data_IF_054267821241
#
_entry.id   IF_054267821241
#
_cell.length_a   1.000
_cell.length_b   1.000
_cell.length_c   1.000
_cell.angle_alpha   90.00
_cell.angle_beta   90.00
_cell.angle_gamma   90.00
#
_symmetry.space_group_name_H-M   'P 1'
#
loop_
_entity.id
_entity.type
_entity.pdbx_description
1 polymer ?
#
# COMPACT_ATOMS: atom_id res chain seq x y z
N UNK A 1 15.76 24.79 -0.40
CA UNK A 1 14.83 25.55 0.24
C UNK A 1 14.05 24.53 -0.64
N UNK A 2 13.25 23.99 0.77
CA UNK A 2 11.69 23.25 0.71
C UNK A 2 10.94 23.89 -0.66
N UNK A 3 10.38 22.90 -1.17
CA UNK A 3 9.58 23.12 -2.58
C UNK A 3 8.26 22.38 -2.48
N UNK A 4 7.31 22.83 -3.04
CA UNK A 4 6.10 22.03 -3.53
C UNK A 4 6.39 20.86 -4.85
N UNK A 5 6.39 19.88 -3.96
CA UNK A 5 6.11 19.15 -5.87
C UNK A 5 4.51 19.25 -6.57
N UNK A 6 5.26 19.04 -7.63
CA UNK A 6 4.05 19.19 -8.75
C UNK A 6 3.40 17.75 -9.32
N UNK A 7 4.47 16.58 -9.63
CA UNK A 7 3.97 15.25 -10.08
C UNK A 7 4.50 14.49 -9.52
N UNK A 8 5.47 14.30 -8.17
CA UNK A 8 5.93 13.50 -7.39
C UNK A 8 5.22 13.50 -6.31
N UNK A 9 3.98 13.23 -6.16
CA UNK A 9 2.99 13.44 -5.12
C UNK A 9 2.56 12.17 -4.13
N UNK A 10 2.89 10.78 -4.82
CA UNK A 10 2.81 9.32 -4.54
C UNK A 10 4.10 8.35 -4.76
N UNK A 11 4.26 7.58 -3.45
CA UNK A 11 5.49 6.86 -4.06
C UNK A 11 5.02 5.42 -2.73
N UNK A 12 6.06 4.58 -3.11
CA UNK A 12 5.64 3.21 -2.05
C UNK A 12 7.32 3.50 -1.65
N UNK A 13 7.46 2.75 -0.08
CA UNK A 13 9.09 2.83 0.37
C UNK A 13 9.49 1.32 -0.02
N UNK A 14 10.71 1.63 -0.56
CA UNK A 14 11.84 0.21 -0.50
C UNK A 14 12.08 -0.18 0.01
N UNK A 15 12.63 0.57 1.01
CA UNK A 15 13.52 0.21 2.37
C UNK A 15 12.92 0.97 3.70
N UNK A 16 13.32 0.01 4.69
CA UNK A 16 13.21 0.71 6.15
C UNK A 16 14.08 2.10 6.42
N UNK A 17 13.13 2.78 6.67
CA UNK A 17 13.69 4.40 7.41
C UNK A 17 13.04 4.50 8.84
N UNK A 18 14.22 4.38 9.35
CA UNK A 18 14.10 4.61 11.10
C UNK A 18 13.44 5.89 11.44
N UNK A 19 13.70 7.24 10.60
CA UNK A 19 13.43 8.32 11.11
C UNK A 19 14.14 8.84 12.61
N UNK A 20 15.08 8.49 13.00
CA UNK A 20 16.23 8.94 13.89
C UNK A 20 16.59 9.85 14.34
N UNK A 21 15.96 11.49 13.52
CA UNK A 21 15.59 12.98 13.49
C UNK A 21 14.74 12.95 13.76
N UNK A 22 14.89 14.37 14.44
CA UNK A 22 13.64 15.22 15.16
C UNK A 22 12.36 15.16 14.09
N UNK A 23 12.54 15.24 13.39
CA UNK A 23 11.85 15.52 12.01
C UNK A 23 11.20 14.20 11.12
N UNK A 24 11.78 13.21 11.69
CA UNK A 24 12.39 11.91 10.32
C UNK A 24 10.85 11.76 10.63
N UNK A 25 10.39 10.98 9.60
CA UNK A 25 9.05 10.17 9.19
C UNK A 25 9.62 8.29 9.46
N UNK A 26 8.99 7.70 10.46
CA UNK A 26 9.31 6.43 10.66
C UNK A 26 8.81 5.88 9.46
N UNK A 27 8.87 4.72 8.52
CA UNK A 27 8.71 3.87 6.89
C UNK A 27 9.34 2.65 7.05
N UNK A 28 8.01 1.94 6.64
CA UNK A 28 8.49 0.03 6.73
C UNK A 28 8.66 0.31 5.17
N UNK A 29 9.24 -1.08 4.65
CA UNK A 29 9.18 -1.09 3.28
C UNK A 29 7.61 -1.78 3.14
N UNK A 30 7.68 -0.89 1.86
CA UNK A 30 6.05 -1.23 0.82
C UNK A 30 4.98 -0.28 1.77
N UNK A 31 4.80 0.53 2.81
CA UNK A 31 4.41 1.63 3.07
C UNK A 31 4.18 2.39 1.92
N UNK A 32 3.31 3.47 2.07
CA UNK A 32 2.65 4.43 0.78
C UNK A 32 2.63 5.40 1.11
N UNK A 33 3.12 6.09 0.66
CA UNK A 33 3.36 7.94 1.16
C UNK A 33 2.95 8.61 -0.07
N UNK A 34 1.90 9.92 0.89
CA UNK A 34 2.12 11.01 -0.21
C UNK A 34 2.99 12.10 0.26
N UNK A 35 3.46 12.74 -0.90
CA UNK A 35 4.53 13.39 -0.97
C UNK A 35 4.46 14.77 -1.14
N UNK A 36 4.62 15.95 -0.08
CA UNK A 36 4.31 17.57 -0.19
C UNK A 36 5.16 17.99 -0.93
N UNK A 37 6.49 18.37 -0.29
CA UNK A 37 7.68 19.18 -0.48
C UNK A 37 8.88 17.90 -1.11
N UNK A 38 9.88 18.76 -1.69
CA UNK A 38 10.92 18.10 -2.13
C UNK A 38 12.06 19.08 -1.74
N UNK A 39 13.17 18.60 -1.23
CA UNK A 39 14.77 19.78 -1.00
C UNK A 39 15.61 18.75 -1.47
N UNK A 40 17.00 19.05 -2.08
CA UNK A 40 18.36 18.10 -1.66
C UNK A 40 18.21 16.69 -1.78
N UNK A 41 17.40 15.99 -2.34
CA UNK A 41 17.53 14.45 -2.24
C UNK A 41 16.30 14.28 -0.77
N UNK A 42 15.57 14.75 -0.60
CA UNK A 42 14.95 14.64 0.55
C UNK A 42 13.23 15.25 0.20
N UNK A 43 12.27 14.28 0.62
CA UNK A 43 11.00 14.36 0.76
C UNK A 43 10.39 14.57 2.00
N UNK A 44 9.08 15.52 2.03
CA UNK A 44 8.21 15.29 3.36
C UNK A 44 7.46 15.29 2.51
N UNK A 45 6.49 14.30 3.75
CA UNK A 45 5.25 14.20 3.41
C UNK A 45 4.73 13.24 4.76
N UNK A 46 3.29 11.92 4.28
CA UNK A 46 2.40 11.30 5.34
C UNK A 46 2.88 9.98 4.81
N UNK A 47 2.52 8.82 5.98
CA UNK A 47 2.20 7.80 5.66
C UNK A 47 0.60 7.53 5.02
N UNK A 48 0.12 6.96 3.89
CA UNK A 48 -1.31 7.48 3.83
C UNK A 48 -2.25 6.88 4.46
N UNK A 49 -1.72 5.66 5.56
CA UNK A 49 -3.00 5.13 6.37
C UNK A 49 -2.72 6.28 7.61
N UNK A 50 -1.69 6.97 7.69
CA UNK A 50 -1.38 8.09 8.55
C UNK A 50 -1.01 9.02 8.39
N UNK A 51 -2.10 10.08 7.96
CA UNK A 51 -2.12 11.48 7.25
C UNK A 51 -1.81 12.58 8.81
N UNK A 52 -1.90 12.07 10.16
CA UNK A 52 -1.70 13.19 11.25
C UNK A 52 -0.14 13.52 11.52
N UNK A 53 0.80 12.49 11.08
CA UNK A 53 1.86 12.31 11.12
C UNK A 53 2.62 12.95 9.99
N UNK A 54 3.51 14.17 9.40
CA UNK A 54 4.56 14.45 8.82
C UNK A 54 5.30 14.62 9.19
N UNK A 55 6.64 14.07 7.91
CA UNK A 55 8.03 14.03 8.62
C UNK A 55 8.87 14.13 7.03
N UNK A 56 10.12 14.01 7.19
CA UNK A 56 11.14 14.12 6.29
C UNK A 56 11.76 12.58 5.90
N UNK A 57 12.01 12.30 4.89
CA UNK A 57 12.34 11.03 4.67
C UNK A 57 13.32 11.44 2.77
N UNK A 58 13.73 10.20 2.90
CA UNK A 58 15.52 10.02 2.21
C UNK A 58 14.27 9.26 0.48
N UNK A 59 14.52 10.71 -0.59
CA UNK A 59 13.90 10.34 -1.89
C UNK A 59 14.41 9.07 -2.63
N UNK A 60 15.55 8.71 -2.20
CA UNK A 60 16.48 7.56 -2.35
C UNK A 60 15.42 5.89 -1.86
N UNK A 61 14.62 6.08 -0.69
CA UNK A 61 13.94 5.00 -0.13
C UNK A 61 12.42 5.25 -0.69
N UNK A 62 12.00 6.01 -2.01
CA UNK A 62 10.93 5.89 -2.47
C UNK A 62 10.73 5.77 -4.06
N UNK A 63 10.15 4.26 -3.97
CA UNK A 63 9.89 4.17 -5.86
C UNK A 63 8.44 5.40 -5.84
N UNK A 64 8.88 6.01 -6.76
CA UNK A 64 7.32 6.87 -7.33
C UNK A 64 6.53 6.11 -8.08
N UNK A 65 5.11 6.48 -7.71
CA UNK A 65 4.09 5.85 -8.39
C UNK A 65 3.33 6.89 -9.12
N UNK A 66 2.89 6.47 -10.28
CA UNK A 66 2.14 7.24 -10.81
C UNK A 66 0.30 7.31 -10.03
N UNK A 67 -0.01 8.69 -9.81
CA UNK A 67 -1.32 9.13 -9.16
C UNK A 67 -2.00 10.22 -9.45
N UNK A 68 -3.09 10.34 -10.30
CA UNK A 68 -4.12 11.44 -9.73
C UNK A 68 -4.23 12.25 -8.55
N UNK A 69 -4.40 13.59 -8.71
CA UNK A 69 -4.54 14.41 -7.65
C UNK A 69 -5.63 15.16 -7.54
N UNK A 70 -6.75 15.17 -6.16
CA UNK A 70 -8.01 15.53 -6.36
C UNK A 70 -7.36 16.58 -5.40
N UNK A 71 -8.12 17.29 -5.32
CA UNK A 71 -8.73 18.68 -4.37
C UNK A 71 -7.42 19.36 -4.10
N UNK A 72 -6.93 19.88 -5.35
CA UNK A 72 -5.76 21.20 -5.48
C UNK A 72 -5.88 22.23 -4.18
N UNK A 73 -4.61 22.42 -3.87
CA UNK A 73 -4.26 23.04 -2.28
C UNK A 73 -4.43 22.57 -0.99
N UNK A 74 -4.92 23.14 -0.06
CA UNK A 74 -4.92 22.82 1.43
C UNK A 74 -5.16 21.18 1.61
N UNK A 75 -6.31 20.71 0.68
CA UNK A 75 -6.40 19.35 1.15
C UNK A 75 -5.82 18.27 0.20
N UNK A 76 -4.83 18.72 -0.56
CA UNK A 76 -4.42 17.91 -1.92
C UNK A 76 -4.62 16.35 -1.61
N UNK A 77 -5.19 15.27 -2.15
CA UNK A 77 -5.28 14.00 -1.76
C UNK A 77 -4.35 13.29 -2.78
N UNK A 78 -3.25 12.56 -3.01
CA UNK A 78 -2.63 11.82 -4.23
C UNK A 78 -3.74 10.45 -4.27
N UNK A 79 -4.38 10.09 -5.69
CA UNK A 79 -4.74 8.49 -5.32
C UNK A 79 -3.94 7.90 -6.59
N UNK A 80 -3.40 6.88 -6.34
CA UNK A 80 -2.68 5.84 -6.86
C UNK A 80 -3.87 5.60 -8.26
N UNK A 81 -2.89 5.61 -9.89
CA UNK A 81 -3.34 4.75 -10.81
C UNK A 81 -3.63 3.78 -10.72
N UNK A 82 -2.88 2.71 -9.85
CA UNK A 82 -2.84 1.45 -10.03
C UNK A 82 -4.45 0.91 -9.16
N UNK A 83 -4.50 -0.47 -10.09
CA UNK A 83 -5.97 -0.85 -10.02
C UNK A 83 -6.49 -0.97 -8.57
N UNK A 84 -8.05 -0.51 -8.23
CA UNK A 84 -8.40 -0.79 -6.88
C UNK A 84 -8.24 -2.46 -6.37
N UNK A 85 -8.50 -3.14 -6.53
CA UNK A 85 -8.43 -4.70 -6.47
C UNK A 85 -7.07 -4.99 -6.28
N UNK A 86 -6.22 -4.30 -7.02
CA UNK A 86 -4.25 -4.84 -6.71
C UNK A 86 -4.71 -4.04 -5.26
N UNK A 87 -4.87 -2.98 -5.12
CA UNK A 87 -4.65 -2.35 -3.75
C UNK A 87 -5.20 -2.65 -2.98
N UNK A 88 -6.56 -3.19 -2.98
CA UNK A 88 -7.33 -3.75 -1.60
C UNK A 88 -6.89 -5.13 -1.24
N UNK A 89 -6.34 -5.95 -2.26
CA UNK A 89 -5.39 -7.34 -1.30
C UNK A 89 -4.41 -7.02 -1.21
N UNK A 90 -3.63 -5.89 -1.41
CA UNK A 90 -2.27 -5.47 -0.33
C UNK A 90 -2.95 -4.99 0.93
N UNK A 91 -4.04 -4.84 1.05
CA UNK A 91 -4.49 -3.93 2.40
C UNK A 91 -4.76 -4.94 3.07
N UNK A 92 -6.03 -6.04 2.51
CA UNK A 92 -6.31 -6.91 3.58
C UNK A 92 -5.21 -7.90 3.96
N UNK A 93 -4.21 -8.29 3.31
CA UNK A 93 -3.57 -9.51 3.60
C UNK A 93 -2.66 -8.73 4.09
N UNK A 94 -2.25 -7.05 4.73
CA UNK A 94 -1.39 -6.84 5.88
C UNK A 94 -2.24 -7.13 7.05
N UNK A 95 -3.80 -6.69 6.92
CA UNK A 95 -4.83 -6.97 8.06
C UNK A 95 -4.57 -8.30 8.69
N UNK A 96 -4.65 -9.31 7.19
CA UNK A 96 -5.13 -10.82 7.71
C UNK A 96 -4.03 -11.58 8.54
N UNK A 97 -2.52 -10.98 8.19
CA UNK A 97 -1.41 -11.06 8.32
C UNK A 97 -1.34 -10.97 9.82
N UNK A 98 -1.69 -9.94 10.43
CA UNK A 98 -2.18 -9.37 12.06
C UNK A 98 -2.68 -10.69 12.66
N UNK A 99 -3.99 -11.31 12.39
CA UNK A 99 -4.73 -12.10 12.75
C UNK A 99 -4.53 -13.51 12.48
N UNK A 100 -3.45 -13.85 11.38
CA UNK A 100 -3.06 -14.93 11.08
C UNK A 100 -1.73 -15.27 12.15
N UNK A 101 -1.38 -14.21 12.51
CA UNK A 101 -0.02 -14.46 13.76
C UNK A 101 -0.93 -14.73 14.88
N UNK A 102 -1.94 -14.02 15.27
CA UNK A 102 -2.83 -14.04 16.76
C UNK A 102 -3.37 -15.75 16.30
N UNK A 103 -4.12 -16.33 15.60
CA UNK A 103 -4.28 -17.49 15.35
C UNK A 103 -3.90 -18.85 15.70
N UNK A 104 -2.41 -18.69 15.56
CA UNK A 104 -1.10 -19.23 15.48
C UNK A 104 -1.19 -19.31 17.34
N UNK A 105 -1.05 -18.46 18.01
CA UNK A 105 -1.03 -18.38 19.14
C UNK A 105 -1.85 -18.06 19.85
N UNK A 106 -2.76 -18.79 19.56
CA UNK A 106 -4.14 -19.06 20.20
C UNK A 106 -4.18 -20.46 20.06
N UNK A 107 -3.58 -21.37 19.15
CA UNK A 107 -3.67 -22.46 18.71
C UNK A 107 -4.90 -22.99 18.07
N UNK A 108 -5.75 -21.82 16.76
CA UNK A 108 -6.65 -22.34 16.36
C UNK A 108 -6.12 -22.92 14.47
N UNK A 109 -5.67 -23.91 14.97
CA UNK A 109 -4.75 -24.66 13.90
C UNK A 109 -5.84 -24.67 12.45
N UNK A 110 -6.70 -24.74 12.03
CA UNK A 110 -8.00 -25.04 11.64
C UNK A 110 -7.96 -23.61 10.74
N UNK A 111 -8.23 -22.67 11.31
CA UNK A 111 -8.34 -21.28 10.49
C UNK A 111 -6.91 -21.03 10.59
N UNK A 112 -5.96 -21.04 11.31
CA UNK A 112 -4.45 -20.85 10.86
C UNK A 112 -3.98 -21.12 9.11
N UNK A 113 -4.71 -22.48 9.07
CA UNK A 113 -4.07 -23.36 8.19
C UNK A 113 -5.23 -22.64 6.82
N UNK A 114 -6.60 -22.42 6.93
CA UNK A 114 -7.03 -22.08 6.37
C UNK A 114 -7.03 -20.57 6.06
N UNK A 115 -6.67 -19.75 6.27
CA UNK A 115 -6.75 -18.44 6.27
C UNK A 115 -5.03 -18.31 5.47
N UNK A 116 -3.91 -19.00 5.73
CA UNK A 116 -2.81 -18.75 5.25
C UNK A 116 -2.82 -19.39 3.88
N UNK A 117 -3.87 -20.50 3.24
CA UNK A 117 -3.80 -20.80 1.81
C UNK A 117 -5.35 -19.98 1.13
N UNK A 118 -6.09 -19.12 1.99
CA UNK A 118 -6.68 -18.11 1.15
C UNK A 118 -5.93 -16.82 1.02
N UNK A 119 -4.99 -16.72 1.92
CA UNK A 119 -4.10 -15.33 1.40
C UNK A 119 -2.80 -15.68 0.33
N UNK A 120 -2.53 -16.90 -0.04
CA UNK A 120 -1.79 -17.50 -1.17
C UNK A 120 -2.46 -17.50 -2.22
N UNK A 121 -3.98 -17.80 -2.69
CA UNK A 121 -4.46 -17.41 -3.78
C UNK A 121 -4.71 -15.78 -4.05
N UNK A 122 -5.20 -15.25 -2.64
CA UNK A 122 -5.35 -13.35 -3.10
C UNK A 122 -3.92 -12.96 -3.75
N UNK A 123 -2.43 -13.77 -3.13
CA UNK A 123 -1.50 -13.00 -3.33
C UNK A 123 -0.81 -13.60 -4.84
N UNK A 124 -1.56 -14.75 -5.24
CA UNK A 124 -1.54 -15.43 -7.04
C UNK A 124 -2.19 -14.76 -7.98
N UNK A 125 -3.41 -14.45 -7.24
CA UNK A 125 -4.24 -13.60 -8.27
C UNK A 125 -4.21 -11.60 -9.10
N UNK A 126 -3.52 -11.09 -7.38
CA UNK A 126 -3.27 -10.13 -7.42
C UNK A 126 -1.81 -9.87 -8.31
N UNK A 127 -0.52 -11.20 -7.98
CA UNK A 127 0.50 -11.09 -9.26
C UNK A 127 -0.20 -11.81 -10.80
N UNK A 128 -0.85 -12.24 -11.11
CA UNK A 128 -1.58 -12.50 -12.03
C UNK A 128 -2.13 -10.66 -12.78
N UNK A 129 -2.80 -9.92 -12.08
CA UNK A 129 -3.93 -8.99 -12.65
C UNK A 129 -2.80 -7.71 -12.58
N UNK A 130 -1.87 -8.10 -12.46
CA UNK A 130 -0.19 -6.96 -12.21
C UNK A 130 0.66 -7.19 -13.50
N UNK A 131 0.73 -8.60 -13.90
CA UNK A 131 1.41 -8.78 -15.22
C UNK A 131 0.61 -8.59 -16.20
N UNK A 132 -0.47 -8.03 -16.34
CA UNK A 132 -1.06 -7.48 -17.35
C UNK A 132 -1.32 -8.78 -18.74
N UNK A 133 -0.96 -10.09 -18.40
CA UNK A 133 -0.93 -10.77 -19.65
C UNK A 133 -2.65 -11.46 -20.26
N UNK A 134 -3.42 -10.71 -19.07
CA UNK A 134 -4.81 -11.37 -19.32
C UNK A 134 -5.71 -10.70 -20.25
N UNK A 135 -6.47 -11.44 -20.65
CA UNK A 135 -7.97 -10.48 -21.59
C UNK A 135 -8.67 -9.61 -20.51
N UNK A 136 -9.38 -8.82 -21.55
CA UNK A 136 -10.19 -7.76 -21.05
C UNK A 136 -11.48 -8.63 -19.87
N UNK A 137 -11.92 -9.75 -20.35
CA UNK A 137 -12.83 -10.46 -20.28
C UNK A 137 -12.46 -11.26 -18.76
N UNK A 138 -10.81 -12.02 -18.99
CA UNK A 138 -10.47 -12.74 -17.62
C UNK A 138 -9.56 -11.73 -16.58
N UNK A 139 -9.29 -10.35 -17.29
CA UNK A 139 -9.36 -9.51 -15.86
C UNK A 139 -10.72 -9.14 -15.21
N UNK A 140 -11.27 -9.07 -15.67
CA UNK A 140 -12.62 -8.65 -14.84
C UNK A 140 -12.94 -9.57 -14.05
N UNK A 141 -13.41 -11.14 -14.73
CA UNK A 141 -13.59 -12.28 -13.83
C UNK A 141 -12.80 -12.62 -13.00
N UNK A 142 -11.23 -11.68 -12.90
CA UNK A 142 -10.16 -12.68 -11.84
C UNK A 142 -10.71 -11.63 -10.60
N UNK A 143 -10.94 -10.06 -11.10
CA UNK A 143 -11.47 -9.09 -9.94
C UNK A 143 -12.58 -9.01 -9.36
N UNK A 144 -13.55 -9.94 -10.09
CA UNK A 144 -14.81 -10.58 -9.07
C UNK A 144 -14.82 -11.58 -8.45
N UNK A 145 -13.86 -12.52 -8.73
CA UNK A 145 -13.69 -13.84 -7.61
C UNK A 145 -12.36 -12.98 -6.61
N UNK A 146 -11.82 -12.42 -6.88
CA UNK A 146 -10.71 -11.82 -5.88
C UNK A 146 -11.74 -10.78 -4.79
N UNK A 147 -12.58 -10.29 -5.44
CA UNK A 147 -13.26 -9.24 -4.53
C UNK A 147 -14.25 -9.83 -3.82
N UNK A 148 -14.66 -11.44 -3.77
CA UNK A 148 -15.84 -11.74 -3.51
C UNK A 148 -14.88 -12.91 -2.25
N UNK A 149 -13.34 -13.34 -2.62
CA UNK A 149 -12.82 -13.87 -1.59
C UNK A 149 -12.56 -13.48 -0.74
N UNK A 150 -12.15 -11.72 -0.68
CA UNK A 150 -11.97 -10.79 0.31
C UNK A 150 -12.99 -10.56 1.11
N UNK A 151 -14.31 -10.54 0.27
CA UNK A 151 -15.39 -10.78 1.33
C UNK A 151 -15.91 -11.87 2.64
N UNK A 152 -15.87 -13.02 1.48
CA UNK A 152 -15.55 -14.27 2.13
C UNK A 152 -14.90 -13.83 3.37
N UNK A 153 -13.51 -13.87 3.02
CA UNK A 153 -12.60 -14.35 4.63
C UNK A 153 -12.68 -12.86 5.57
N UNK A 154 -13.72 -11.80 5.31
CA UNK A 154 -13.72 -10.67 6.14
C UNK A 154 -15.02 -11.05 7.22
N UNK A 155 -15.67 -11.88 6.50
CA UNK A 155 -16.83 -12.79 7.44
C UNK A 155 -16.23 -13.13 8.37
#
# INVERSE_FOLDING_TARGET
MWTPTKTNKYGVVIYNWHGDNPYGLHLEIGDTVQILEQCCGWFRGFVTKNRSVKGIFPSTYIHLKPCRVENEGTFETAIPLEDMVVREVSLVLRDWNCIWKSLYVERETYKFITLRKVMRELLEWRKQLLTGTLTQDQTRELKLKTTAKIDWGNR
#
